data_IF_329685089663
#
_entry.id   IF_329685089663
#
_cell.length_a   1.000
_cell.length_b   1.000
_cell.length_c   1.000
_cell.angle_alpha   90.00
_cell.angle_beta   90.00
_cell.angle_gamma   90.00
#
_symmetry.space_group_name_H-M   'P 1'
#
loop_
_entity.id
_entity.type
_entity.pdbx_description
1 polymer ?
#
# COMPACT_ATOMS: atom_id res chain seq x y z
N UNK A 1 -3.08 37.24 22.83
CA UNK A 1 -4.25 35.90 22.19
C UNK A 1 -3.62 35.59 20.43
N UNK A 2 -2.93 34.52 20.54
CA UNK A 2 -2.88 33.79 19.18
C UNK A 2 -2.97 32.00 19.57
N UNK A 3 -4.15 31.02 19.01
CA UNK A 3 -4.35 30.12 19.05
C UNK A 3 -3.86 29.43 18.49
N UNK A 4 -2.81 28.58 18.54
CA UNK A 4 -3.33 26.90 18.18
C UNK A 4 -2.97 26.46 16.72
N UNK A 5 -2.00 26.94 16.13
CA UNK A 5 -1.73 26.07 14.45
C UNK A 5 -1.98 24.47 15.24
N UNK A 6 -3.17 23.71 15.41
CA UNK A 6 -3.26 22.46 15.27
C UNK A 6 -2.31 22.03 13.89
N UNK A 7 -0.61 21.55 13.84
CA UNK A 7 -0.96 20.52 13.09
C UNK A 7 -1.49 19.11 12.87
N UNK A 8 -2.42 19.15 12.64
CA UNK A 8 -3.11 17.74 12.33
C UNK A 8 -2.03 16.81 11.99
N UNK A 9 -1.31 15.88 12.91
CA UNK A 9 -0.74 14.88 12.15
C UNK A 9 -1.23 13.94 11.01
N UNK A 10 -1.03 14.56 9.20
CA UNK A 10 -1.09 14.04 8.16
C UNK A 10 -0.94 12.65 8.30
N UNK A 11 0.23 12.24 9.17
CA UNK A 11 -0.18 10.53 9.78
C UNK A 11 -1.40 9.91 10.01
N UNK A 12 -1.88 10.64 11.22
CA UNK A 12 -2.83 10.18 12.06
C UNK A 12 -4.17 9.69 11.13
N UNK A 13 -4.51 10.25 9.84
CA UNK A 13 -5.57 10.63 9.46
C UNK A 13 -5.31 8.87 8.34
N UNK A 14 -4.46 8.96 7.72
CA UNK A 14 -4.38 7.50 6.92
C UNK A 14 -4.31 6.64 7.72
N UNK A 15 -3.64 6.47 8.79
CA UNK A 15 -3.13 5.09 9.81
C UNK A 15 -5.48 4.64 10.03
N UNK A 16 -6.11 6.08 10.43
CA UNK A 16 -7.69 5.91 10.74
C UNK A 16 -8.59 5.34 9.20
N UNK A 17 -8.10 6.49 8.27
CA UNK A 17 -8.88 5.82 7.03
C UNK A 17 -8.64 4.39 6.68
N UNK A 18 -7.48 3.91 6.70
CA UNK A 18 -6.54 2.60 6.05
C UNK A 18 -7.73 1.18 7.24
N UNK A 19 -7.59 1.75 8.31
CA UNK A 19 -8.34 0.89 9.45
C UNK A 19 -9.82 0.43 9.09
N UNK A 20 -10.57 1.54 8.79
CA UNK A 20 -12.19 2.03 8.34
C UNK A 20 -12.31 1.52 7.03
N UNK A 21 -11.42 1.48 5.89
CA UNK A 21 -11.50 0.77 4.31
C UNK A 21 -11.56 -0.62 4.94
N UNK A 22 -10.40 -1.36 5.67
CA UNK A 22 -10.30 -2.89 6.05
C UNK A 22 -11.65 -3.65 6.53
N UNK A 23 -12.26 -2.66 7.17
CA UNK A 23 -13.34 -3.07 8.14
C UNK A 23 -14.61 -3.20 7.20
N UNK A 24 -15.08 -1.99 6.16
CA UNK A 24 -15.92 -1.76 5.34
C UNK A 24 -15.80 -3.01 4.22
N UNK A 25 -14.48 -3.20 3.78
CA UNK A 25 -14.26 -4.25 2.57
C UNK A 25 -14.42 -6.07 3.29
N UNK A 26 -14.07 -5.93 4.67
CA UNK A 26 -14.00 -6.99 5.21
C UNK A 26 -15.52 -7.76 5.18
N UNK A 27 -16.59 -6.52 5.59
CA UNK A 27 -17.76 -6.96 5.88
C UNK A 27 -18.26 -6.97 4.74
N UNK A 28 -18.29 -6.36 3.14
CA UNK A 28 -18.39 -6.65 1.81
C UNK A 28 -18.18 -7.88 1.30
N UNK A 29 -16.94 -8.36 1.22
CA UNK A 29 -15.93 -9.85 0.79
C UNK A 29 -16.85 -11.00 2.02
N UNK A 30 -16.92 -10.64 3.10
CA UNK A 30 -17.24 -11.87 3.70
C UNK A 30 -18.80 -11.79 3.33
N UNK A 31 -19.70 -11.00 3.10
CA UNK A 31 -21.08 -11.49 2.52
C UNK A 31 -21.42 -12.16 1.28
N UNK A 32 -20.22 -11.36 0.68
CA UNK A 32 -20.66 -11.83 -1.20
C UNK A 32 -19.49 -12.78 -1.62
N UNK A 33 -18.75 -13.58 -0.38
CA UNK A 33 -17.98 -14.89 -0.57
C UNK A 33 -16.60 -14.37 -1.63
N UNK A 34 -16.53 -13.41 -1.71
CA UNK A 34 -15.26 -12.89 -2.64
C UNK A 34 -13.89 -13.22 -1.92
N UNK A 35 -13.45 -13.84 -3.06
CA UNK A 35 -11.69 -14.01 -2.22
C UNK A 35 -10.79 -12.29 -2.56
N UNK A 36 -10.29 -12.13 -1.35
CA UNK A 36 -9.87 -10.80 -1.57
C UNK A 36 -8.29 -11.03 -1.21
N UNK A 37 -7.59 -9.59 -1.02
CA UNK A 37 -6.25 -9.20 -0.98
C UNK A 37 -5.71 -8.21 -0.33
N UNK A 38 -4.56 -8.28 -0.20
CA UNK A 38 -3.36 -7.03 0.35
C UNK A 38 -2.85 -6.74 -0.13
N UNK A 39 -2.23 -5.72 -0.98
CA UNK A 39 -1.18 -5.36 -1.29
C UNK A 39 -0.75 -4.10 -0.64
N UNK A 40 0.43 -4.19 -0.38
CA UNK A 40 1.10 -2.82 0.44
C UNK A 40 2.48 -2.69 -0.43
N UNK A 41 2.75 -1.05 -0.65
CA UNK A 41 3.22 -0.55 -1.69
C UNK A 41 3.79 0.25 -1.21
N UNK A 42 5.50 0.39 -0.74
CA UNK A 42 6.60 1.58 -0.17
C UNK A 42 6.80 2.26 -1.47
N UNK A 43 6.86 3.44 -1.78
CA UNK A 43 7.34 4.37 -2.40
C UNK A 43 8.19 5.38 -2.01
N UNK A 44 8.80 5.13 -0.63
CA UNK A 44 9.59 5.84 0.16
C UNK A 44 10.66 5.23 0.33
N UNK A 45 11.38 4.50 -1.17
CA UNK A 45 12.34 4.30 -1.00
C UNK A 45 13.88 5.71 -1.42
N UNK A 46 14.74 4.72 -1.81
CA UNK A 46 16.13 5.75 -2.27
C UNK A 46 16.08 7.11 -2.98
N UNK A 47 15.13 6.85 -4.23
CA UNK A 47 14.54 7.78 -4.96
C UNK A 47 13.95 9.10 -4.09
N UNK A 48 13.50 8.98 -3.05
CA UNK A 48 12.95 10.66 -2.33
C UNK A 48 14.10 10.88 -0.94
N UNK A 49 15.09 10.08 -1.11
CA UNK A 49 16.39 10.53 -0.26
C UNK A 49 17.17 11.77 -0.60
N UNK A 50 16.67 12.13 -1.98
CA UNK A 50 17.72 13.06 -2.55
C UNK A 50 17.44 13.98 -3.40
N UNK A 51 16.24 14.17 -3.05
CA UNK A 51 15.04 14.87 -4.49
C UNK A 51 14.45 16.17 -3.49
N UNK A 52 14.67 17.23 -3.79
CA UNK A 52 14.60 18.36 -3.00
C UNK A 52 12.68 18.31 -2.37
N UNK A 53 12.12 18.78 -1.55
CA UNK A 53 10.93 18.79 -0.93
C UNK A 53 9.54 18.74 -2.32
N UNK A 54 9.66 19.75 -3.17
CA UNK A 54 8.55 19.80 -3.93
C UNK A 54 8.69 19.13 -4.73
N UNK A 55 9.76 18.49 -5.56
CA UNK A 55 10.13 17.55 -6.45
C UNK A 55 9.85 15.92 -6.08
N UNK A 56 9.75 15.97 -4.58
CA UNK A 56 9.40 14.88 -3.86
C UNK A 56 7.83 14.61 -3.98
N UNK A 57 7.26 15.85 -3.56
CA UNK A 57 6.03 15.96 -3.88
C UNK A 57 5.14 15.27 -5.05
N UNK A 58 5.53 16.26 -6.43
CA UNK A 58 5.88 15.49 -7.34
C UNK A 58 5.53 13.76 -8.09
N UNK A 59 7.28 13.50 -7.33
CA UNK A 59 7.01 12.22 -7.53
C UNK A 59 6.65 11.44 -6.94
N UNK A 60 5.87 11.44 -6.04
CA UNK A 60 4.96 10.55 -5.10
C UNK A 60 3.52 10.50 -5.73
N UNK A 61 3.54 11.63 -6.50
CA UNK A 61 1.76 11.86 -7.33
C UNK A 61 2.09 11.14 -8.11
N UNK A 62 2.83 10.99 -9.13
CA UNK A 62 3.20 10.62 -10.26
C UNK A 62 3.15 8.68 -10.14
N UNK A 63 3.82 8.21 -8.73
CA UNK A 63 3.61 6.65 -8.19
C UNK A 63 2.18 6.86 -8.22
N UNK A 64 1.58 7.54 -7.34
CA UNK A 64 0.23 7.39 -6.92
C UNK A 64 -0.76 7.39 -7.82
N UNK A 65 -0.50 8.15 -9.16
CA UNK A 65 -1.09 8.42 -10.53
C UNK A 65 -1.27 7.09 -11.18
N UNK A 66 0.25 6.06 -11.04
CA UNK A 66 0.89 4.94 -11.80
C UNK A 66 -0.32 3.86 -11.03
N UNK A 67 0.16 3.80 -9.76
CA UNK A 67 -0.65 2.63 -9.07
C UNK A 67 -2.14 2.57 -9.28
N UNK A 68 -3.12 3.99 -9.41
CA UNK A 68 -4.34 4.24 -9.39
C UNK A 68 -4.88 3.12 -11.10
N UNK A 69 -3.69 3.50 -12.17
CA UNK A 69 -4.06 3.06 -13.48
C UNK A 69 -3.52 1.51 -13.01
N UNK A 70 -3.63 0.89 -12.26
CA UNK A 70 -3.01 -0.47 -12.04
C UNK A 70 -4.65 -1.23 -11.21
N UNK A 71 -5.32 -0.38 -10.52
CA UNK A 71 -6.13 -0.45 -9.51
C UNK A 71 -7.35 -0.76 -10.70
N UNK A 72 -8.66 -1.87 -9.66
CA UNK A 72 -9.41 -2.15 -11.03
C UNK A 72 -10.40 -1.72 -10.02
N UNK A 73 -11.73 -1.54 -10.61
CA UNK A 73 -12.39 -0.62 -10.46
C UNK A 73 -13.19 -0.65 -8.79
N UNK A 74 -13.26 -2.34 -8.77
CA UNK A 74 -13.47 -2.32 -7.08
C UNK A 74 -12.31 -2.43 -6.30
N UNK A 75 -11.23 -2.38 -6.49
CA UNK A 75 -10.31 -2.19 -5.81
C UNK A 75 -10.31 -0.82 -4.50
N UNK A 76 -9.49 -0.40 -3.38
CA UNK A 76 -9.94 0.48 -2.83
C UNK A 76 -8.04 0.03 -2.18
N UNK A 77 -7.98 1.95 -1.86
CA UNK A 77 -6.77 1.99 -1.40
C UNK A 77 -7.06 3.36 -0.44
N UNK A 78 -5.76 3.33 0.00
CA UNK A 78 -5.53 4.25 1.83
C UNK A 78 -4.33 4.26 1.96
N UNK A 79 -3.43 6.04 2.07
CA UNK A 79 -2.22 5.32 3.08
C UNK A 79 -2.21 4.95 4.14
N UNK A 80 -1.41 4.50 4.29
CA UNK A 80 -1.06 3.69 5.81
C UNK A 80 0.22 4.57 6.68
N UNK A 81 0.84 5.75 6.00
CA UNK A 81 1.57 6.15 6.53
C UNK A 81 2.72 6.55 5.52
N UNK A 82 3.37 7.78 5.86
CA UNK A 82 4.15 8.24 4.52
C UNK A 82 5.32 7.44 3.98
N UNK A 83 5.01 7.55 2.79
CA UNK A 83 5.38 6.43 1.26
C UNK A 83 5.27 5.53 1.36
N UNK A 84 4.04 5.12 2.25
CA UNK A 84 3.50 3.56 2.16
C UNK A 84 1.74 3.94 1.53
N UNK A 85 1.17 2.98 0.62
CA UNK A 85 -0.36 3.03 0.20
C UNK A 85 -0.45 1.39 0.26
N UNK A 86 -1.41 1.00 1.52
CA UNK A 86 -2.28 -0.06 1.41
C UNK A 86 -3.38 0.08 0.37
N UNK A 87 -3.78 -1.24 0.16
CA UNK A 87 -4.21 -1.67 -1.11
C UNK A 87 -5.52 -2.74 -1.16
N UNK A 88 -6.66 -2.53 -0.65
CA UNK A 88 -7.44 -4.14 -0.86
C UNK A 88 -7.82 -4.40 -2.21
N UNK A 89 -7.86 -5.32 -2.57
CA UNK A 89 -7.69 -6.16 -4.25
C UNK A 89 -8.98 -7.52 -3.58
N UNK A 90 -10.18 -6.84 -4.93
CA UNK A 90 -11.35 -7.80 -4.64
C UNK A 90 -11.99 -7.56 -5.82
N UNK A 91 -12.53 -8.42 -6.97
CA UNK A 91 -12.48 -9.82 -6.36
C UNK A 91 -11.03 -10.97 -6.97
N UNK A 92 -10.33 -11.48 -6.16
CA UNK A 92 -9.51 -12.20 -6.82
C UNK A 92 -9.93 -13.76 -6.53
N UNK A 93 -9.69 -14.60 -7.64
CA UNK A 93 -10.05 -16.23 -8.43
C UNK A 93 -8.91 -16.85 -7.35
N UNK A 94 -7.69 -16.01 -6.31
CA UNK A 94 -6.67 -17.44 -5.67
C UNK A 94 -5.68 -16.22 -5.54
N UNK A 95 -4.36 -17.03 -4.59
CA UNK A 95 -3.66 -16.05 -4.51
C UNK A 95 -2.88 -16.29 -5.31
N UNK A 96 -2.49 -16.95 -6.91
CA UNK A 96 -1.54 -16.29 -7.76
C UNK A 96 -2.17 -15.27 -8.61
N UNK A 97 -3.70 -15.08 -8.41
CA UNK A 97 -3.97 -13.59 -9.27
C UNK A 97 -3.34 -12.68 -8.35
N UNK A 98 -3.49 -12.26 -6.85
CA UNK A 98 -2.76 -11.38 -6.24
C UNK A 98 -1.00 -11.32 -6.72
N UNK A 99 -0.58 -12.56 -6.71
CA UNK A 99 0.88 -12.72 -7.23
C UNK A 99 1.22 -11.79 -8.30
N UNK A 100 0.11 -12.23 -9.38
CA UNK A 100 0.77 -11.76 -10.83
C UNK A 100 0.35 -10.10 -10.60
N UNK A 101 -0.88 -9.54 -10.10
CA UNK A 101 -1.41 -8.00 -10.10
C UNK A 101 0.19 -7.55 -9.13
N UNK A 102 0.48 -7.78 -8.60
CA UNK A 102 1.78 -7.30 -7.62
C UNK A 102 2.87 -7.35 -8.01
N UNK A 103 3.13 -8.42 -8.88
CA UNK A 103 4.34 -8.39 -10.23
C UNK A 103 4.39 -7.38 -11.08
N UNK A 104 2.95 -7.62 -11.80
CA UNK A 104 2.68 -6.51 -13.25
C UNK A 104 2.69 -5.02 -12.17
N UNK A 105 2.44 -4.41 -11.44
CA UNK A 105 2.85 -3.55 -10.84
C UNK A 105 4.27 -3.22 -10.36
N UNK A 106 4.72 -3.91 -9.88
CA UNK A 106 5.99 -3.65 -9.60
C UNK A 106 6.80 -3.86 -10.80
N UNK A 107 6.81 -4.27 -11.77
CA UNK A 107 7.25 -4.06 -13.28
C UNK A 107 7.18 -3.09 -13.54
N UNK A 108 5.78 -2.75 -13.83
CA UNK A 108 5.91 -1.51 -14.52
C UNK A 108 6.38 -0.02 -14.27
N UNK A 109 5.69 -0.25 -12.91
CA UNK A 109 6.63 1.00 -12.03
C UNK A 109 7.81 0.76 -12.04
N UNK A 110 8.60 0.03 -12.15
CA UNK A 110 10.36 -0.40 -12.56
C UNK A 110 10.59 0.32 -13.58
N UNK A 111 10.09 -0.61 -14.60
CA UNK A 111 10.27 0.38 -15.77
C UNK A 111 10.06 1.75 -16.17
N UNK A 112 9.18 2.40 -15.32
CA UNK A 112 9.33 3.64 -15.78
C UNK A 112 10.07 4.53 -14.66
N UNK A 113 10.94 3.13 -13.99
CA UNK A 113 12.03 4.03 -13.30
C UNK A 113 12.07 4.72 -11.77
N UNK A 114 11.01 3.88 -11.02
CA UNK A 114 9.98 3.90 -9.84
C UNK A 114 10.76 2.95 -9.00
N UNK A 115 11.53 3.27 -8.20
CA UNK A 115 12.23 2.17 -6.82
C UNK A 115 11.08 1.92 -5.88
N UNK A 116 10.44 1.29 -6.06
CA UNK A 116 8.99 0.51 -5.12
C UNK A 116 9.12 -1.04 -4.45
N UNK A 117 8.86 -1.10 -3.59
CA UNK A 117 8.99 -2.19 -3.01
C UNK A 117 7.27 -2.67 -2.62
N UNK A 118 7.04 -3.91 -3.36
CA UNK A 118 5.46 -4.53 -3.05
C UNK A 118 5.45 -5.64 -2.39
N UNK A 119 4.29 -5.55 -1.24
CA UNK A 119 4.32 -6.74 -0.62
C UNK A 119 2.96 -7.10 -0.69
N UNK A 120 2.14 -8.49 -0.31
CA UNK A 120 1.14 -8.88 -0.64
C UNK A 120 0.34 -9.87 0.29
N UNK A 121 -0.57 -10.17 0.53
CA UNK A 121 -0.99 -11.15 1.61
C UNK A 121 -2.76 -11.43 0.96
N UNK A 122 -3.10 -12.70 0.36
CA UNK A 122 -4.36 -13.04 1.15
C UNK A 122 -5.19 -12.93 1.95
N UNK A 123 -6.34 -12.63 1.79
CA UNK A 123 -7.48 -13.13 3.01
C UNK A 123 -7.49 -14.20 3.27
N UNK A 124 -7.91 -14.70 4.89
CA UNK A 124 -8.15 -15.86 5.14
C UNK A 124 -9.64 -16.02 5.81
N UNK A 125 -10.27 -16.66 5.94
CA UNK A 125 -11.19 -16.97 6.61
C UNK A 125 -10.84 -16.43 8.39
N UNK A 126 -9.92 -16.99 8.72
CA UNK A 126 -9.18 -16.61 10.02
C UNK A 126 -8.35 -15.37 9.95
N UNK A 127 -9.26 -14.30 10.66
CA UNK A 127 -8.17 -13.05 10.74
C UNK A 127 -8.81 -12.08 9.97
N UNK A 128 -9.41 -12.44 8.88
CA UNK A 128 -9.94 -11.76 7.56
C UNK A 128 -8.81 -10.82 6.65
N UNK A 129 -9.36 -9.57 6.42
CA UNK A 129 -8.56 -8.61 6.10
C UNK A 129 -7.34 -7.95 6.62
N UNK A 130 -7.77 -7.80 8.16
CA UNK A 130 -6.60 -7.18 9.15
C UNK A 130 -5.77 -8.17 9.08
N UNK A 131 -5.96 -9.66 9.08
CA UNK A 131 -4.71 -10.68 9.68
C UNK A 131 -3.83 -10.55 7.72
N UNK A 132 -4.52 -10.18 6.68
CA UNK A 132 -3.67 -10.08 5.69
C UNK A 132 -2.78 -9.09 5.13
N UNK A 133 -3.36 -7.74 5.78
CA UNK A 133 -2.48 -6.26 5.89
C UNK A 133 -1.31 -6.91 7.20
N UNK A 134 -1.69 -6.69 8.22
CA UNK A 134 -0.40 -7.02 8.97
C UNK A 134 0.87 -8.41 8.21
N UNK A 135 0.27 -8.96 7.91
CA UNK A 135 1.52 -10.13 7.00
C UNK A 135 1.59 -9.33 5.66
N UNK A 136 1.46 -8.51 4.65
CA UNK A 136 1.47 -7.96 4.13
C UNK A 136 2.54 -6.47 4.30
N UNK A 137 2.31 -6.18 5.25
CA UNK A 137 2.93 -5.17 6.09
C UNK A 137 4.72 -5.38 6.38
N UNK A 138 4.43 -6.95 7.63
CA UNK A 138 5.58 -7.34 7.79
C UNK A 138 6.27 -8.12 6.81
N UNK A 139 6.00 -8.46 6.09
CA UNK A 139 7.07 -8.81 4.88
C UNK A 139 7.75 -8.03 4.04
N UNK A 140 6.96 -6.60 3.83
CA UNK A 140 7.23 -5.52 3.23
C UNK A 140 8.48 -4.94 4.39
N UNK A 141 8.12 -5.03 5.23
CA UNK A 141 9.01 -4.57 6.86
C UNK A 141 10.51 -5.36 6.59
N UNK A 142 10.18 -7.06 6.48
CA UNK A 142 11.37 -7.98 6.16
C UNK A 142 12.21 -7.44 4.92
N UNK A 143 11.52 -7.18 3.71
CA UNK A 143 12.40 -6.86 2.80
C UNK A 143 13.25 -5.35 2.62
N UNK A 144 12.35 -4.75 3.43
CA UNK A 144 13.55 -3.39 3.45
C UNK A 144 14.29 -3.22 4.48
N UNK A 145 14.23 -3.98 5.73
CA UNK A 145 15.48 -4.44 6.87
C UNK A 145 16.35 -5.56 5.84
N UNK A 146 15.99 -6.20 4.99
CA UNK A 146 17.29 -7.08 4.18
C UNK A 146 18.31 -6.03 3.30
N UNK A 147 17.54 -5.08 2.67
CA UNK A 147 18.39 -4.24 1.40
C UNK A 147 19.10 -3.13 2.14
N UNK A 148 18.15 -2.77 3.84
CA UNK A 148 19.59 -1.13 4.26
C UNK A 148 20.63 -2.24 5.28
N UNK A 149 20.51 -3.73 5.28
CA UNK A 149 22.38 -4.52 5.64
C UNK A 149 22.88 -4.86 4.45
N UNK A 150 22.73 -4.68 3.30
CA UNK A 150 23.69 -5.14 1.79
C UNK A 150 23.68 -4.22 1.54
N UNK A 151 23.37 -2.68 1.90
CA UNK A 151 23.80 -1.43 0.91
C UNK A 151 24.47 -0.91 1.91
N UNK A 152 25.07 -1.10 2.87
CA UNK A 152 26.39 -0.51 4.07
C UNK A 152 27.69 -0.84 3.79
#
# INVERSE_FOLDING_TARGET
MLSIGRQTPEGALGATSWVRLLDSEESLVAAQGFGAGVLVVNYSGELLRHVDEDERGLTESAVLAHIDGHLGWTDRCEPIGPGRLGVVVVPIDGPLALVRRARELHRDLRARGFHVDVAYASRRRTGGLWAAAARADAALDTVLARRSKSGG
#
